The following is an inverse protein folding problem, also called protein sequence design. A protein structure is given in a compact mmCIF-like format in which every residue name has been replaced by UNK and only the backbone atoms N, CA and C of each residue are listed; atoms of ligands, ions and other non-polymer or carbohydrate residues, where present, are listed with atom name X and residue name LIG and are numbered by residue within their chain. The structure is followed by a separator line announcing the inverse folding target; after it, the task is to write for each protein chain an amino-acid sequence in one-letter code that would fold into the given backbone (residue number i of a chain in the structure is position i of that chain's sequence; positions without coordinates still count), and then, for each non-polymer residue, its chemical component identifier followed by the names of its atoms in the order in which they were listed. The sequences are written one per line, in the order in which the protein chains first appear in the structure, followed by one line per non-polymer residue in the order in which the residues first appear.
data_IF_011425702946
#
_entry.id   IF_011425702946
#
_cell.length_a   1.000
_cell.length_b   1.000
_cell.length_c   1.000
_cell.angle_alpha   90.00
_cell.angle_beta   90.00
_cell.angle_gamma   90.00
#
_symmetry.space_group_name_H-M   'P 1'
#
loop_
_entity.id
_entity.type
_entity.pdbx_description
1 polymer ?
#
# COMPACT_ATOMS: atom_id res chain seq x y z
N UNK A 1 62.34 30.90 38.45
CA UNK A 1 61.68 30.05 37.31
C UNK A 1 60.30 29.33 37.50
N UNK A 2 59.86 29.89 36.62
CA UNK A 2 58.09 30.72 36.73
C UNK A 2 57.38 29.65 35.81
N UNK A 3 56.57 28.38 36.16
CA UNK A 3 55.91 27.34 35.30
C UNK A 3 54.96 28.06 34.88
N UNK A 4 54.77 28.43 33.35
CA UNK A 4 53.53 28.67 32.30
C UNK A 4 52.50 27.83 32.81
N UNK A 5 51.02 28.09 32.83
CA UNK A 5 50.19 26.77 32.95
C UNK A 5 49.58 26.66 31.58
N UNK A 6 49.45 25.56 30.72
CA UNK A 6 49.05 25.07 30.00
C UNK A 6 47.67 24.87 29.52
N UNK A 7 47.30 26.09 28.30
CA UNK A 7 45.94 26.09 27.77
C UNK A 7 45.72 24.81 27.66
N UNK A 8 44.18 24.07 28.35
CA UNK A 8 43.94 22.90 28.07
C UNK A 8 42.54 23.53 27.12
N UNK A 9 43.08 23.05 25.31
CA UNK A 9 42.21 23.17 24.12
C UNK A 9 40.93 22.61 24.93
N UNK A 10 39.81 23.54 25.03
CA UNK A 10 38.17 22.71 25.08
C UNK A 10 38.47 22.30 23.11
N UNK A 11 38.60 21.21 23.05
CA UNK A 11 37.94 20.91 21.76
C UNK A 11 35.89 21.28 22.26
N UNK A 12 35.38 22.16 21.71
CA UNK A 12 34.35 22.40 20.73
C UNK A 12 33.61 21.20 20.06
N UNK A 13 32.91 20.43 20.61
CA UNK A 13 32.00 19.64 19.97
C UNK A 13 31.13 20.22 18.84
N UNK A 14 31.54 20.70 17.29
CA UNK A 14 30.54 21.61 16.97
C UNK A 14 29.28 20.51 17.15
N UNK A 15 28.43 21.02 17.55
CA UNK A 15 27.02 20.27 17.42
C UNK A 15 26.84 20.66 15.94
N UNK A 16 26.51 19.10 15.69
CA UNK A 16 25.94 18.98 14.29
C UNK A 16 24.61 20.28 14.22
N UNK A 17 25.12 20.96 13.25
CA UNK A 17 23.96 22.18 12.84
C UNK A 17 22.65 21.53 12.52
N UNK A 18 21.67 21.51 14.05
CA UNK A 18 20.51 21.08 13.93
C UNK A 18 19.58 21.43 13.03
N UNK A 19 19.10 21.09 11.30
CA UNK A 19 18.34 21.77 11.00
C UNK A 19 17.32 22.41 11.66
N UNK A 20 17.25 23.95 11.35
CA UNK A 20 16.24 24.81 11.39
C UNK A 20 14.48 24.37 11.53
N UNK A 21 14.08 24.19 12.82
CA UNK A 21 12.48 23.94 12.53
C UNK A 21 11.17 24.28 11.69
N UNK A 22 12.10 25.04 10.68
CA UNK A 22 11.20 25.71 9.64
C UNK A 22 12.18 25.87 8.11
N UNK A 23 12.36 24.99 7.93
CA UNK A 23 12.22 24.67 6.68
C UNK A 23 11.45 25.68 5.63
N UNK A 24 10.82 27.10 4.80
CA UNK A 24 9.75 27.40 4.32
C UNK A 24 9.25 26.39 3.55
N UNK A 25 8.02 26.36 3.58
CA UNK A 25 6.96 25.63 2.89
C UNK A 25 7.71 24.65 1.35
N UNK A 26 8.19 26.47 0.37
CA UNK A 26 9.05 26.39 -0.07
C UNK A 26 10.21 25.45 -0.83
N UNK A 27 10.83 24.71 0.38
CA UNK A 27 12.09 24.04 0.21
C UNK A 27 12.05 22.54 0.13
N UNK A 28 10.18 22.29 0.16
CA UNK A 28 9.37 21.26 -0.15
C UNK A 28 8.96 20.80 -1.25
N UNK A 29 9.32 21.67 -2.36
CA UNK A 29 9.06 21.93 -3.80
C UNK A 29 9.23 20.50 -5.00
N UNK A 30 9.64 19.37 -3.74
CA UNK A 30 9.38 18.43 -5.20
C UNK A 30 8.34 17.59 -4.55
N UNK A 31 7.88 16.26 -5.31
CA UNK A 31 7.46 15.26 -4.86
C UNK A 31 8.28 14.35 -3.97
N UNK A 32 9.46 14.18 -4.07
CA UNK A 32 10.17 13.82 -3.29
C UNK A 32 10.79 14.26 -1.70
N UNK A 33 10.45 15.72 -1.69
CA UNK A 33 10.57 16.65 -0.24
C UNK A 33 9.47 16.61 -0.06
N UNK A 34 8.32 16.65 -0.97
CA UNK A 34 6.96 17.46 -0.56
C UNK A 34 6.33 15.81 0.69
N UNK A 35 6.73 14.84 0.66
CA UNK A 35 6.72 13.66 1.14
C UNK A 35 7.21 13.55 2.43
N UNK A 36 8.19 14.72 3.03
CA UNK A 36 9.00 14.44 4.23
C UNK A 36 8.32 16.33 4.81
N UNK A 37 7.77 16.82 4.42
CA UNK A 37 6.84 17.76 5.06
C UNK A 37 6.43 17.67 6.58
N UNK A 38 6.41 18.69 7.33
CA UNK A 38 8.04 19.38 7.86
C UNK A 38 8.67 18.54 8.61
N UNK A 39 9.77 18.62 8.48
CA UNK A 39 11.07 17.11 9.04
C UNK A 39 11.78 18.63 10.39
N UNK A 40 11.57 17.06 11.53
CA UNK A 40 11.66 18.09 12.64
C UNK A 40 12.93 17.39 13.40
N UNK A 41 13.80 18.03 13.68
CA UNK A 41 14.80 16.92 14.83
C UNK A 41 13.97 16.63 16.29
N UNK A 42 14.83 15.41 16.75
CA UNK A 42 14.55 15.18 17.75
C UNK A 42 15.75 14.42 18.73
N UNK A 43 15.24 13.49 19.78
CA UNK A 43 16.43 13.20 20.43
C UNK A 43 17.54 12.02 19.60
N UNK A 44 18.34 12.05 20.00
CA UNK A 44 19.32 10.86 19.70
C UNK A 44 19.32 10.78 17.96
N UNK A 45 19.24 11.82 17.11
CA UNK A 45 19.71 11.87 15.96
C UNK A 45 18.06 10.83 15.33
N UNK A 46 16.76 10.80 16.19
CA UNK A 46 15.41 10.91 15.63
C UNK A 46 15.17 12.13 14.82
N UNK A 47 14.10 11.84 13.48
CA UNK A 47 13.49 12.79 12.86
C UNK A 47 12.17 12.61 12.58
N UNK A 48 11.48 13.54 12.81
CA UNK A 48 9.57 13.21 12.44
C UNK A 48 9.15 14.20 11.97
N UNK A 49 7.91 13.70 10.75
CA UNK A 49 7.45 14.30 10.02
C UNK A 49 5.57 15.12 10.64
N UNK A 50 6.20 16.42 11.09
CA UNK A 50 4.83 16.58 11.87
C UNK A 50 3.82 16.06 11.03
N UNK A 51 3.48 16.38 9.74
CA UNK A 51 2.33 16.50 9.16
C UNK A 51 2.07 14.56 9.36
N UNK A 52 2.87 13.93 9.25
CA UNK A 52 2.24 12.64 8.83
C UNK A 52 2.33 11.44 10.20
N UNK A 53 3.79 11.75 11.35
CA UNK A 53 4.10 10.76 12.05
C UNK A 53 3.17 11.62 13.41
N UNK A 54 2.86 12.88 13.36
CA UNK A 54 2.40 13.86 14.90
C UNK A 54 0.74 13.68 14.43
N UNK A 55 0.68 13.20 13.73
CA UNK A 55 -1.23 13.20 13.66
C UNK A 55 -1.99 13.04 14.33
N UNK A 56 -2.86 13.36 14.62
CA UNK A 56 -4.31 13.12 15.81
C UNK A 56 -5.46 12.29 15.19
N UNK A 57 -5.24 12.55 13.36
CA UNK A 57 -6.44 11.70 12.72
C UNK A 57 -6.38 10.60 11.79
N UNK A 58 -7.26 10.42 11.92
CA UNK A 58 -6.96 8.15 11.50
C UNK A 58 -8.22 8.12 10.53
N UNK A 59 -7.80 6.97 9.82
CA UNK A 59 -9.33 6.63 8.92
C UNK A 59 -9.34 7.06 7.45
N UNK A 60 -11.23 7.42 7.44
CA UNK A 60 -11.12 7.96 6.19
C UNK A 60 -12.36 8.61 6.30
N UNK A 61 -13.29 8.99 4.94
CA UNK A 61 -14.08 9.75 5.44
C UNK A 61 -15.15 8.52 5.19
N UNK A 62 -16.51 8.75 5.98
CA UNK A 62 -17.72 8.04 5.73
C UNK A 62 -17.95 7.46 4.07
N UNK A 63 -17.88 8.04 3.18
CA UNK A 63 -17.60 7.80 1.63
C UNK A 63 -16.56 6.61 1.70
N UNK A 64 -15.31 6.36 1.83
CA UNK A 64 -14.47 5.79 1.64
C UNK A 64 -14.51 4.78 2.95
N UNK A 65 -15.24 4.78 3.93
CA UNK A 65 -15.82 3.56 4.54
C UNK A 65 -16.46 2.38 3.99
N UNK A 66 -17.51 3.60 3.25
CA UNK A 66 -18.91 2.34 2.58
C UNK A 66 -17.82 1.91 0.89
N UNK A 67 -17.02 2.64 0.68
CA UNK A 67 -16.05 2.18 -0.88
C UNK A 67 -15.31 0.46 -0.03
N UNK A 68 -14.80 1.05 0.79
CA UNK A 68 -14.01 -0.13 1.86
C UNK A 68 -14.44 -1.24 1.95
N UNK A 69 -15.57 -1.14 2.77
CA UNK A 69 -16.76 -2.12 2.80
C UNK A 69 -17.32 -3.05 1.81
N UNK A 70 -17.39 -1.79 1.04
CA UNK A 70 -18.19 -2.63 -0.69
C UNK A 70 -16.64 -3.85 -1.05
N UNK A 71 -15.47 -3.25 -1.00
CA UNK A 71 -14.22 -4.13 -1.61
C UNK A 71 -14.11 -5.26 -0.83
N UNK A 72 -14.54 -5.30 0.57
CA UNK A 72 -14.19 -6.25 1.46
C UNK A 72 -15.29 -7.18 0.85
N UNK A 73 -16.65 -7.11 0.75
CA UNK A 73 -17.83 -7.81 0.49
C UNK A 73 -17.34 -8.26 -0.87
N UNK A 74 -17.26 -7.83 -2.02
CA UNK A 74 -16.50 -8.01 -3.18
C UNK A 74 -15.57 -9.55 -3.16
N UNK A 75 -14.26 -9.30 -2.33
CA UNK A 75 -13.46 -10.26 -1.46
C UNK A 75 -14.27 -11.39 -1.08
N UNK A 76 -15.10 -11.18 -0.04
CA UNK A 76 -15.71 -12.20 0.24
C UNK A 76 -16.43 -13.21 -0.41
N UNK A 77 -17.27 -12.89 -1.33
CA UNK A 77 -17.91 -12.78 -2.46
C UNK A 77 -17.18 -14.07 -3.44
N UNK A 78 -15.86 -13.91 -3.40
CA UNK A 78 -14.95 -14.47 -4.20
C UNK A 78 -14.42 -15.79 -3.46
N UNK A 79 -14.74 -15.52 -1.30
CA UNK A 79 -13.67 -16.49 -0.48
C UNK A 79 -12.90 -16.07 0.00
N UNK A 80 -12.67 -14.76 0.28
CA UNK A 80 -11.33 -14.02 0.20
C UNK A 80 -11.59 -13.19 1.33
N UNK A 81 -11.31 -13.67 2.82
CA UNK A 81 -11.64 -13.02 3.93
C UNK A 81 -10.07 -11.85 3.83
N UNK A 82 -10.31 -10.60 3.84
CA UNK A 82 -9.52 -9.35 4.09
C UNK A 82 -8.95 -9.25 5.65
N UNK A 83 -7.75 -8.94 5.87
CA UNK A 83 -7.17 -8.50 7.08
C UNK A 83 -6.49 -7.18 6.74
N UNK A 84 -6.34 -6.14 6.97
CA UNK A 84 -5.75 -4.49 6.89
C UNK A 84 -4.55 -4.30 8.44
N UNK A 85 -3.35 -4.78 7.75
CA UNK A 85 -2.30 -4.24 9.00
C UNK A 85 -1.58 -3.12 8.72
N UNK A 86 -2.57 -2.31 9.99
CA UNK A 86 -2.98 -0.59 9.88
C UNK A 86 -1.69 -0.06 10.37
N UNK A 87 -0.55 0.38 9.90
CA UNK A 87 0.56 0.72 10.67
C UNK A 87 0.33 1.68 11.94
N UNK A 88 0.84 1.97 12.54
CA UNK A 88 0.91 3.27 14.06
C UNK A 88 1.94 4.05 13.37
N UNK A 89 1.62 5.07 13.83
CA UNK A 89 2.79 6.54 13.36
C UNK A 89 3.85 6.10 14.02
N UNK A 90 4.72 6.95 13.60
CA UNK A 90 6.11 6.93 14.79
C UNK A 90 6.02 7.65 16.37
N UNK A 91 5.02 8.83 16.06
CA UNK A 91 4.76 9.36 17.32
C UNK A 91 3.78 8.66 18.43
N UNK A 92 3.03 8.17 17.77
CA UNK A 92 2.41 6.70 18.82
C UNK A 92 3.24 5.87 19.70
N UNK A 93 4.02 5.04 18.91
CA UNK A 93 5.73 4.14 19.13
C UNK A 93 6.50 5.09 20.05
N UNK A 94 6.54 5.70 19.12
CA UNK A 94 8.18 6.54 19.80
C UNK A 94 8.30 8.02 20.24
N UNK A 95 7.27 8.51 21.15
CA UNK A 95 7.08 9.70 21.69
C UNK A 95 8.10 9.87 22.44
N UNK A 96 8.56 9.02 23.04
CA UNK A 96 9.47 9.32 24.25
C UNK A 96 10.83 10.14 23.69
N UNK A 97 11.19 9.51 22.14
CA UNK A 97 12.08 10.43 21.48
C UNK A 97 12.05 11.64 20.66
N UNK A 98 10.29 11.91 20.97
CA UNK A 98 10.22 13.90 20.69
C UNK A 98 10.77 14.61 21.56
N UNK A 99 11.62 15.87 21.11
CA UNK A 99 12.19 16.65 21.76
C UNK A 99 10.64 17.24 22.59
N UNK A 100 11.26 18.37 24.11
CA UNK A 100 9.80 18.78 24.19
C UNK A 100 9.14 19.57 24.27
N UNK A 101 9.21 20.35 23.23
CA UNK A 101 8.51 21.70 22.68
C UNK A 101 7.64 20.47 21.18
N UNK A 102 8.29 19.45 20.70
CA UNK A 102 7.22 18.25 19.63
C UNK A 102 6.42 17.53 20.86
N UNK A 103 7.17 17.29 21.44
CA UNK A 103 6.24 16.43 22.78
C UNK A 103 4.85 17.41 23.67
N UNK A 104 5.43 18.68 23.60
CA UNK A 104 3.89 19.23 24.46
C UNK A 104 3.10 19.79 23.48
N UNK A 105 3.52 19.62 21.72
CA UNK A 105 2.65 19.87 21.07
C UNK A 105 1.73 19.00 20.36
N UNK A 106 2.19 17.67 20.78
CA UNK A 106 1.37 16.66 20.19
C UNK A 106 0.81 16.14 20.66
N UNK A 107 -0.50 16.14 20.64
CA UNK A 107 -1.64 15.11 21.83
C UNK A 107 -2.02 13.94 21.73
N UNK A 108 -0.97 13.49 22.11
CA UNK A 108 -0.93 12.14 21.79
C UNK A 108 -1.90 10.88 23.04
N UNK A 109 -2.58 11.79 23.30
CA UNK A 109 -4.44 10.86 24.26
C UNK A 109 -5.24 11.20 23.05
N UNK A 110 -5.45 11.97 22.48
CA UNK A 110 -6.39 11.96 21.05
C UNK A 110 -5.92 11.43 20.19
N UNK A 111 -4.58 11.26 19.25
CA UNK A 111 -4.10 10.48 18.62
C UNK A 111 -4.06 8.65 18.71
N UNK A 112 -3.73 8.46 19.93
CA UNK A 112 -3.86 6.85 20.69
C UNK A 112 -5.60 6.67 20.56
N UNK A 113 -6.67 7.52 21.21
CA UNK A 113 -7.97 7.47 21.16
C UNK A 113 -8.39 7.11 19.47
N UNK A 114 -8.16 8.16 18.53
CA UNK A 114 -8.67 8.18 17.15
C UNK A 114 -7.93 6.96 16.31
N UNK A 115 -6.80 6.26 16.97
CA UNK A 115 -6.40 5.49 16.35
C UNK A 115 -6.79 3.73 16.52
N UNK A 116 -7.22 4.23 17.88
CA UNK A 116 -8.14 3.04 18.67
C UNK A 116 -9.63 3.01 17.85
N UNK A 117 -10.06 3.92 17.67
CA UNK A 117 -11.81 3.93 17.04
C UNK A 117 -11.28 3.99 16.02
N UNK A 118 -10.41 4.08 14.90
CA UNK A 118 -9.99 3.77 13.59
C UNK A 118 -10.21 1.92 13.55
N UNK A 119 -9.21 1.34 14.64
CA UNK A 119 -9.17 -0.10 14.14
C UNK A 119 -10.69 -0.20 14.45
N UNK A 120 -11.49 0.23 15.49
CA UNK A 120 -12.69 -0.66 15.88
C UNK A 120 -13.78 -0.21 14.18
N UNK A 121 -13.04 1.01 13.67
CA UNK A 121 -14.06 0.99 12.58
C UNK A 121 -13.96 -0.09 11.36
N UNK A 122 -12.55 -0.48 11.03
CA UNK A 122 -11.95 -1.50 10.08
C UNK A 122 -12.93 -2.71 10.80
N UNK A 123 -13.40 -3.05 12.04
CA UNK A 123 -13.56 -4.26 12.53
C UNK A 123 -15.21 -4.00 12.02
N UNK A 124 -16.03 -3.40 12.53
CA UNK A 124 -17.22 -2.92 11.99
C UNK A 124 -17.65 -2.81 10.18
N UNK A 125 -16.89 -2.20 9.68
CA UNK A 125 -16.78 -2.91 8.11
C UNK A 125 -16.56 -4.13 8.15
N UNK A 126 -16.51 -5.38 9.17
CA UNK A 126 -15.80 -6.66 8.99
C UNK A 126 -15.00 -7.02 8.22
N UNK A 127 -13.85 -6.26 8.54
CA UNK A 127 -12.13 -6.46 8.21
C UNK A 127 -11.60 -6.69 9.58
N UNK A 128 -10.81 -8.02 9.59
CA UNK A 128 -9.63 -8.48 10.84
C UNK A 128 -8.35 -7.37 10.69
N UNK A 129 -8.34 -6.25 11.76
CA UNK A 129 -7.52 -5.57 11.70
C UNK A 129 -6.69 -5.56 13.34
N UNK A 130 -5.67 -5.96 13.08
CA UNK A 130 -4.19 -6.16 13.99
C UNK A 130 -4.43 -4.72 15.54
N UNK A 131 -4.84 -5.09 16.58
CA UNK A 131 -4.13 -4.03 17.23
C UNK A 131 -3.06 -3.96 18.21
N UNK A 132 -2.36 -2.86 17.42
CA UNK A 132 -0.93 -2.52 17.76
C UNK A 132 -0.80 -1.54 19.13
N UNK A 133 -1.95 -1.10 19.66
CA UNK A 133 -1.80 -0.21 20.94
C UNK A 133 -0.72 -0.87 22.09
N UNK A 134 -0.69 -2.29 22.22
CA UNK A 134 -0.29 -2.76 23.37
C UNK A 134 1.36 -1.86 23.26
N UNK A 135 1.76 -1.72 21.86
CA UNK A 135 3.41 -1.45 21.62
C UNK A 135 3.66 -0.30 21.70
N UNK A 136 2.26 0.72 21.76
CA UNK A 136 2.40 2.08 22.64
C UNK A 136 3.45 2.36 23.82
N UNK A 137 3.30 1.78 24.63
CA UNK A 137 3.89 1.84 25.80
C UNK A 137 5.50 0.62 26.20
N UNK A 138 5.79 0.25 25.37
CA UNK A 138 6.57 -1.07 25.34
C UNK A 138 8.12 -0.24 25.57
N UNK A 139 8.76 -0.71 26.38
CA UNK A 139 10.27 0.40 26.52
C UNK A 139 11.00 -1.28 25.83
N UNK A 140 11.32 -1.12 24.95
CA UNK A 140 12.33 -2.50 23.94
C UNK A 140 13.72 -1.95 23.72
N UNK A 141 14.23 -3.00 24.02
CA UNK A 141 15.64 -2.81 23.70
C UNK A 141 16.31 -2.23 22.10
N UNK A 142 15.56 -2.49 21.68
CA UNK A 142 15.42 -2.52 20.11
C UNK A 142 14.22 -1.58 19.45
N UNK A 143 14.24 -0.17 19.00
CA UNK A 143 13.64 0.68 18.15
C UNK A 143 12.65 -0.07 17.02
N UNK A 144 11.14 0.02 17.24
CA UNK A 144 10.34 0.03 16.16
C UNK A 144 10.30 0.44 15.07
N UNK A 145 10.84 1.53 14.77
CA UNK A 145 11.31 2.50 13.67
C UNK A 145 12.40 2.64 13.67
N UNK A 146 12.98 2.69 12.49
CA UNK A 146 14.28 3.65 12.40
C UNK A 146 14.22 4.43 12.94
N UNK A 147 15.45 5.53 13.26
CA UNK A 147 15.65 7.26 14.09
C UNK A 147 15.62 7.68 12.79
N UNK A 148 16.20 7.43 11.53
CA UNK A 148 16.00 8.85 10.42
C UNK A 148 15.19 7.86 8.69
N UNK A 149 14.25 7.28 9.42
CA UNK A 149 13.34 6.43 8.52
C UNK A 149 11.98 5.78 8.71
N UNK A 150 11.14 6.70 7.60
CA UNK A 150 9.79 5.58 7.43
C UNK A 150 8.92 4.60 7.83
N UNK A 151 10.34 3.30 7.63
CA UNK A 151 10.01 2.17 7.82
C UNK A 151 9.83 1.37 9.16
N UNK A 152 9.72 0.72 9.63
CA UNK A 152 10.12 0.00 10.26
C UNK A 152 11.33 -0.90 10.86
N UNK A 153 12.03 -1.25 11.61
CA UNK A 153 13.07 -1.74 11.83
C UNK A 153 12.47 -3.87 11.71
N UNK A 154 13.00 -4.82 11.61
CA UNK A 154 13.22 -5.75 11.39
C UNK A 154 12.56 -5.96 13.10
N UNK A 155 13.01 -5.65 13.96
CA UNK A 155 12.44 -5.79 15.27
C UNK A 155 10.83 -5.10 15.44
N UNK A 156 11.11 -4.04 15.08
CA UNK A 156 9.39 -3.48 14.68
C UNK A 156 8.38 -4.42 13.63
N UNK A 157 9.01 -4.73 12.97
CA UNK A 157 8.25 -6.06 12.10
C UNK A 157 7.86 -7.52 12.85
N UNK A 158 8.54 -7.82 13.14
CA UNK A 158 8.37 -8.41 14.30
C UNK A 158 7.51 -8.81 15.47
N UNK A 159 7.46 -7.71 16.36
CA UNK A 159 6.46 -7.40 17.21
C UNK A 159 5.25 -7.54 16.29
N UNK A 160 5.39 -6.58 15.55
CA UNK A 160 4.03 -6.31 14.52
C UNK A 160 3.32 -7.55 13.74
N UNK A 161 4.07 -8.50 13.35
CA UNK A 161 4.07 -9.66 12.78
C UNK A 161 3.37 -10.78 13.94
N UNK A 162 3.88 -10.64 14.89
CA UNK A 162 3.34 -11.29 16.17
C UNK A 162 2.12 -10.81 16.87
N UNK A 163 1.01 -10.07 16.81
CA UNK A 163 0.17 -9.46 17.00
C UNK A 163 -0.64 -9.61 15.26
N UNK A 164 -0.06 -8.91 14.41
CA UNK A 164 -0.66 -9.64 13.42
C UNK A 164 -1.68 -11.25 13.30
N UNK A 165 -0.36 -12.18 13.70
CA UNK A 165 -0.86 -13.53 13.65
C UNK A 165 -1.77 -13.93 14.48
N UNK A 166 -1.82 -13.50 15.51
CA UNK A 166 -2.96 -13.25 16.79
C UNK A 166 -4.46 -13.43 15.88
N UNK A 167 -4.30 -12.22 15.08
CA UNK A 167 -5.42 -11.43 14.10
C UNK A 167 -6.06 -12.50 13.17
N UNK A 168 -4.66 -13.20 12.39
CA UNK A 168 -4.98 -13.77 11.70
C UNK A 168 -5.35 -15.31 11.84
N UNK A 169 -5.28 -15.98 12.98
CA UNK A 169 -5.30 -17.02 14.20
C UNK A 169 -6.89 -16.77 13.92
N UNK A 170 -7.73 -15.68 14.70
CA UNK A 170 -9.18 -15.59 14.92
C UNK A 170 -10.22 -15.69 13.55
N UNK A 171 -9.53 -15.55 12.53
CA UNK A 171 -9.82 -15.56 11.17
C UNK A 171 -10.39 -16.92 10.62
N UNK A 172 -11.62 -16.81 10.42
CA UNK A 172 -12.34 -18.30 10.07
C UNK A 172 -11.98 -19.33 8.60
N UNK A 173 -11.58 -18.33 8.06
CA UNK A 173 -10.60 -18.82 7.03
C UNK A 173 -9.22 -19.65 7.49
N UNK A 174 -8.73 -19.26 8.31
CA UNK A 174 -7.31 -19.61 9.30
C UNK A 174 -7.27 -21.09 9.37
N UNK A 175 -8.36 -21.64 9.61
CA UNK A 175 -8.60 -23.20 9.91
C UNK A 175 -8.52 -24.17 8.97
N UNK A 176 -8.74 -23.52 8.11
CA UNK A 176 -8.63 -24.72 7.02
C UNK A 176 -7.54 -24.82 5.78
N UNK A 177 -6.46 -23.84 6.16
CA UNK A 177 -5.51 -23.47 5.96
C UNK A 177 -4.34 -24.49 6.29
N UNK A 178 -3.73 -25.35 5.33
CA UNK A 178 -2.70 -26.46 6.26
C UNK A 178 -1.57 -25.36 6.70
N UNK A 179 -1.17 -25.69 8.20
CA UNK A 179 0.12 -25.48 8.77
C UNK A 179 1.34 -26.08 8.35
N UNK A 180 2.27 -25.18 8.92
CA UNK A 180 3.86 -25.02 8.06
C UNK A 180 4.81 -24.52 9.07
N UNK A 181 5.77 -24.91 9.61
CA UNK A 181 6.18 -24.49 10.74
C UNK A 181 7.76 -23.73 9.86
N UNK A 182 7.66 -22.58 10.07
CA UNK A 182 8.88 -21.50 10.15
C UNK A 182 9.68 -21.33 11.01
N UNK A 183 11.27 -21.03 10.84
CA UNK A 183 12.09 -20.30 11.79
C UNK A 183 12.53 -19.34 11.39
N UNK A 184 13.04 -18.07 12.07
CA UNK A 184 13.59 -16.79 11.61
C UNK A 184 14.65 -16.39 12.18
N UNK A 185 15.97 -16.67 11.66
CA UNK A 185 17.35 -16.70 11.87
C UNK A 185 17.93 -15.50 11.95
N UNK A 186 18.92 -14.97 12.68
CA UNK A 186 19.86 -14.01 12.20
C UNK A 186 20.35 -14.18 11.36
N UNK A 187 20.74 -13.60 10.25
CA UNK A 187 21.67 -13.60 9.09
C UNK A 187 23.23 -12.44 9.12
N UNK A 188 22.74 -11.65 9.42
CA UNK A 188 23.55 -10.42 10.09
C UNK A 188 23.00 -9.52 9.70
N UNK A 189 23.50 -8.17 9.33
CA UNK A 189 23.16 -6.77 9.72
C UNK A 189 22.60 -6.22 8.64
N UNK A 190 21.42 -5.38 8.64
CA UNK A 190 21.03 -4.09 8.25
C UNK A 190 21.61 -2.92 7.80
N UNK A 191 21.96 -2.79 7.25
CA UNK A 191 22.56 -0.99 7.29
C UNK A 191 21.83 -0.14 6.87
N UNK A 192 21.36 1.22 7.31
CA UNK A 192 20.57 1.92 6.65
C UNK A 192 20.36 3.65 7.31
N UNK A 193 21.18 4.43 5.52
CA UNK A 193 20.60 5.84 5.64
C UNK A 193 19.57 5.82 5.66
N UNK A 194 18.58 6.43 6.70
CA UNK A 194 17.00 6.93 6.47
C UNK A 194 16.85 7.91 5.27
N UNK A 195 15.79 7.68 4.94
CA UNK A 195 15.18 8.43 3.78
C UNK A 195 14.84 9.89 4.53
N UNK A 196 14.68 10.06 5.74
CA UNK A 196 14.75 11.37 6.40
C UNK A 196 15.94 12.24 6.27
N UNK A 197 17.09 11.10 6.56
CA UNK A 197 18.45 11.49 7.28
C UNK A 197 18.70 11.54 5.55
N UNK A 198 18.33 11.73 4.16
CA UNK A 198 18.46 11.94 3.41
C UNK A 198 18.32 13.52 2.91
N UNK A 199 16.85 12.95 3.35
CA UNK A 199 16.22 14.64 3.37
C UNK A 199 16.70 15.95 3.91
N UNK A 200 16.76 15.44 5.02
CA UNK A 200 17.79 16.46 5.88
C UNK A 200 19.05 16.95 5.57
N UNK A 201 20.06 16.04 4.87
CA UNK A 201 21.14 16.20 4.17
C UNK A 201 20.47 17.48 3.26
N UNK A 202 19.46 16.87 2.10
CA UNK A 202 19.32 17.77 0.94
C UNK A 202 19.05 18.89 1.33
N UNK A 203 17.97 19.51 2.75
CA UNK A 203 17.18 20.60 3.15
C UNK A 203 18.50 21.42 3.54
N UNK A 204 19.13 20.82 4.52
CA UNK A 204 20.08 21.82 5.19
C UNK A 204 21.80 21.11 5.37
N UNK A 205 22.09 20.56 4.45
CA UNK A 205 23.28 20.21 4.78
C UNK A 205 23.80 19.15 5.90
N UNK A 206 22.63 18.41 6.74
CA UNK A 206 22.74 17.96 7.67
C UNK A 206 23.77 16.52 7.43
N UNK A 207 24.36 15.72 8.48
CA UNK A 207 25.11 14.81 8.08
C UNK A 207 24.81 13.49 9.47
N UNK A 208 24.33 12.43 8.90
CA UNK A 208 24.25 11.40 9.93
C UNK A 208 24.70 10.16 9.49
N UNK A 209 25.09 9.42 10.53
CA UNK A 209 25.70 7.93 10.88
C UNK A 209 24.48 7.04 9.77
N UNK A 210 24.91 5.94 9.02
CA UNK A 210 23.79 4.81 9.20
C UNK A 210 23.57 3.97 10.22
N UNK A 211 22.31 3.72 10.30
CA UNK A 211 22.16 2.55 11.43
C UNK A 211 21.88 1.40 10.80
N UNK A 212 22.60 0.71 11.82
CA UNK A 212 23.05 -0.83 11.98
C UNK A 212 21.60 -1.06 13.09
N UNK A 213 21.04 -2.67 12.23
CA UNK A 213 20.19 -3.48 13.27
C UNK A 213 20.31 -4.90 12.31
N UNK A 214 19.65 -5.88 13.41
CA UNK A 214 20.03 -7.01 13.28
C UNK A 214 18.93 -7.60 11.72
N UNK A 215 19.48 -8.12 10.43
CA UNK A 215 18.72 -8.39 9.38
C UNK A 215 18.13 -10.33 9.97
N UNK A 216 16.88 -10.70 9.49
CA UNK A 216 16.51 -11.75 9.64
C UNK A 216 16.28 -12.34 8.37
N UNK A 217 15.97 -13.12 8.13
CA UNK A 217 15.33 -14.60 7.20
C UNK A 217 14.56 -15.78 7.98
N UNK A 218 14.09 -15.82 7.39
CA UNK A 218 12.80 -16.86 7.42
C UNK A 218 12.52 -18.43 6.86
N UNK A 219 12.54 -19.51 7.18
CA UNK A 219 12.73 -20.43 6.68
C UNK A 219 11.93 -21.44 6.97
N UNK A 220 11.34 -22.63 6.13
CA UNK A 220 10.62 -23.57 6.70
C UNK A 220 10.90 -24.25 7.33
N UNK A 221 10.96 -25.33 8.58
CA UNK A 221 11.16 -25.65 9.56
C UNK A 221 10.92 -27.72 8.52
N UNK A 222 11.88 -28.28 8.83
CA UNK A 222 11.88 -29.64 8.25
C UNK A 222 12.14 -29.84 6.74
N UNK A 223 13.07 -30.60 6.08
CA UNK A 223 13.46 -30.87 4.87
C UNK A 223 14.40 -30.71 4.06
N UNK A 224 16.10 -30.83 4.77
CA UNK A 224 17.14 -30.61 4.23
C UNK A 224 17.00 -32.27 3.85
N UNK A 225 16.23 -32.49 3.42
CA UNK A 225 15.96 -33.79 2.70
C UNK A 225 15.50 -33.88 1.08
N UNK A 226 16.43 -33.59 0.42
CA UNK A 226 16.42 -34.04 -1.05
C UNK A 226 15.52 -34.82 -1.60
N UNK A 227 14.49 -34.11 -1.52
CA UNK A 227 12.96 -35.02 -2.21
C UNK A 227 11.90 -34.11 -2.42
N UNK A 228 11.32 -33.51 -3.61
CA UNK A 228 10.47 -32.91 -4.54
C UNK A 228 10.68 -31.39 -3.92
N UNK A 229 11.44 -30.92 -5.42
CA UNK A 229 10.82 -29.32 -5.47
C UNK A 229 9.72 -29.13 -6.09
N UNK A 230 8.46 -30.44 -5.93
CA UNK A 230 7.00 -29.97 -6.31
C UNK A 230 6.55 -30.85 -4.82
N UNK A 231 6.83 -30.61 -3.36
CA UNK A 231 6.28 -31.21 -2.51
C UNK A 231 4.71 -30.90 -2.65
N UNK A 232 3.84 -31.93 -2.12
CA UNK A 232 2.49 -31.67 -2.14
C UNK A 232 2.19 -31.13 -1.16
N UNK A 233 2.82 -30.01 -0.63
CA UNK A 233 2.07 -28.34 -0.29
C UNK A 233 1.71 -27.51 -1.31
N UNK A 234 0.47 -27.61 -1.73
CA UNK A 234 -0.27 -27.03 -2.58
C UNK A 234 0.10 -25.32 -2.58
N UNK A 235 -0.30 -24.55 -3.40
CA UNK A 235 -0.33 -22.83 -3.09
C UNK A 235 -0.36 -22.39 -2.18
N UNK A 236 -0.04 -21.44 -1.80
CA UNK A 236 0.03 -20.44 -0.55
C UNK A 236 -1.56 -20.04 -0.80
N UNK A 237 -2.24 -20.13 0.61
CA UNK A 237 -3.55 -19.65 0.44
C UNK A 237 -3.59 -18.37 1.50
N UNK A 238 -2.52 -17.85 1.86
CA UNK A 238 -2.28 -16.88 2.23
C UNK A 238 -1.40 -15.82 1.37
N UNK A 239 -2.37 -14.51 0.94
CA UNK A 239 -1.09 -13.48 -0.05
C UNK A 239 -1.55 -12.12 0.62
N UNK A 240 0.16 -11.57 0.67
CA UNK A 240 0.78 -10.45 1.37
C UNK A 240 0.51 -9.40 0.10
N UNK A 241 -0.27 -8.35 0.34
CA UNK A 241 -0.28 -7.02 -0.55
C UNK A 241 0.22 -5.80 -0.05
N UNK A 242 1.25 -4.90 -0.35
CA UNK A 242 1.27 -3.94 0.95
C UNK A 242 2.44 -2.96 -0.04
N UNK A 243 3.36 -2.37 1.05
CA UNK A 243 4.25 -1.21 0.94
C UNK A 243 5.49 -2.30 0.76
N UNK A 244 6.73 -1.11 1.14
CA UNK A 244 8.10 -1.64 1.60
C UNK A 244 8.66 -1.98 2.46
N UNK A 245 7.25 -1.74 2.95
CA UNK A 245 7.78 -2.40 4.88
C UNK A 245 7.31 -4.11 4.94
N UNK A 246 6.66 -4.67 3.56
CA UNK A 246 6.47 -5.88 3.51
C UNK A 246 7.36 -6.73 2.83
N UNK A 247 7.98 -5.97 2.35
CA UNK A 247 9.72 -6.05 1.64
C UNK A 247 10.85 -6.84 2.44
N UNK A 248 11.17 -7.63 2.08
CA UNK A 248 12.40 -8.83 2.73
C UNK A 248 13.71 -8.09 3.62
N UNK A 249 13.61 -7.12 2.85
CA UNK A 249 15.12 -6.25 4.06
C UNK A 249 14.34 -6.27 5.44
N UNK A 250 13.22 -5.98 5.87
CA UNK A 250 12.53 -6.32 7.56
C UNK A 250 11.50 -7.62 8.07
N UNK A 251 11.46 -8.66 6.88
CA UNK A 251 11.28 -9.79 7.13
C UNK A 251 9.45 -10.08 7.51
N UNK A 252 9.08 -8.93 7.71
CA UNK A 252 7.52 -9.00 7.92
C UNK A 252 7.05 -10.32 7.49
N UNK A 253 6.85 -10.37 6.37
CA UNK A 253 6.60 -11.72 6.00
C UNK A 253 6.37 -12.68 6.28
N UNK A 254 7.86 -13.11 6.67
CA UNK A 254 8.93 -14.27 7.09
C UNK A 254 8.46 -14.86 8.72
N UNK A 255 8.55 -13.29 9.31
CA UNK A 255 7.99 -13.83 10.78
C UNK A 255 6.14 -13.81 11.29
N UNK A 256 5.91 -13.34 9.94
CA UNK A 256 4.23 -13.36 9.67
C UNK A 256 3.63 -14.92 9.53
N UNK A 257 4.70 -15.63 8.91
CA UNK A 257 4.75 -17.29 8.57
C UNK A 257 5.03 -18.10 9.67
N UNK A 258 6.18 -17.59 10.59
CA UNK A 258 6.43 -18.32 11.64
C UNK A 258 5.58 -18.39 12.71
N UNK A 259 5.31 -16.97 13.01
CA UNK A 259 3.67 -16.74 14.18
C UNK A 259 2.44 -17.35 14.01
N UNK A 260 2.42 -17.00 12.46
CA UNK A 260 0.84 -17.73 11.84
C UNK A 260 0.96 -19.29 11.29
N UNK A 261 1.75 -19.46 11.41
CA UNK A 261 2.25 -21.07 10.87
C UNK A 261 1.83 -21.36 9.76
N UNK A 262 1.74 -20.60 8.66
CA UNK A 262 1.20 -20.44 6.99
C UNK A 262 2.18 -20.50 6.10
N UNK A 263 2.09 -20.91 5.23
CA UNK A 263 2.37 -20.17 4.19
C UNK A 263 2.06 -18.76 3.47
N UNK A 264 2.97 -18.12 2.68
CA UNK A 264 2.43 -16.75 2.29
C UNK A 264 3.45 -16.46 1.59
N UNK A 265 2.21 -16.27 0.12
CA UNK A 265 2.27 -15.58 -1.40
C UNK A 265 3.17 -13.83 -0.82
N UNK A 266 3.89 -13.54 -1.01
CA UNK A 266 4.41 -12.26 -0.79
C UNK A 266 4.24 -11.04 -1.81
N UNK A 267 2.91 -10.54 -2.08
CA UNK A 267 2.90 -9.60 -3.18
C UNK A 267 3.33 -8.37 -2.96
N UNK A 268 3.90 -7.78 -1.85
CA UNK A 268 4.33 -6.22 -1.69
C UNK A 268 4.85 -5.74 -2.18
N UNK A 269 4.93 -4.68 -2.61
CA UNK A 269 6.14 -3.66 -3.52
C UNK A 269 6.39 -2.52 -3.20
N UNK A 270 7.73 -2.31 -2.87
CA UNK A 270 8.95 -1.50 -2.67
C UNK A 270 8.13 -0.30 -3.69
N UNK A 271 7.79 1.19 -2.83
CA UNK A 271 7.56 2.68 -4.06
C UNK A 271 6.32 1.89 -5.02
N UNK A 272 5.34 1.04 -4.56
CA UNK A 272 3.85 1.07 -5.07
C UNK A 272 2.87 1.71 -4.43
N UNK A 273 3.16 2.34 -2.79
CA UNK A 273 2.46 3.20 -2.23
C UNK A 273 1.33 2.55 -1.97
N UNK A 274 -0.28 2.54 -1.59
CA UNK A 274 -1.49 2.33 -0.60
C UNK A 274 -1.45 1.30 -1.55
N UNK A 275 -1.63 1.48 -3.07
CA UNK A 275 -2.78 0.72 -3.75
C UNK A 275 -2.05 -0.17 -5.00
N UNK A 276 -0.92 0.38 -5.36
CA UNK A 276 -0.25 -0.55 -6.75
C UNK A 276 -0.32 -1.92 -6.48
N UNK A 277 0.10 -2.62 -5.05
CA UNK A 277 0.34 -3.78 -5.08
C UNK A 277 -0.62 -4.39 -5.32
N UNK A 278 -1.91 -3.91 -4.36
CA UNK A 278 -3.79 -4.72 -4.45
C UNK A 278 -3.99 -4.46 -5.91
N UNK A 279 -3.78 -3.03 -6.57
CA UNK A 279 -4.55 -3.67 -7.81
C UNK A 279 -3.60 -4.53 -8.77
N UNK A 280 -2.16 -4.63 -8.73
CA UNK A 280 -1.79 -5.41 -10.08
C UNK A 280 -1.89 -7.08 -9.18
N UNK A 281 -2.07 -6.84 -7.83
CA UNK A 281 -2.61 -8.27 -7.45
C UNK A 281 -3.71 -8.51 -7.88
N UNK A 282 -4.85 -8.21 -8.03
CA UNK A 282 -5.98 -8.18 -8.61
C UNK A 282 -6.37 -8.31 -10.41
N UNK A 283 -5.12 -7.70 -10.90
CA UNK A 283 -4.78 -7.98 -11.72
C UNK A 283 -4.28 -9.28 -12.52
N UNK A 284 -4.22 -9.55 -11.67
CA UNK A 284 -2.96 -11.57 -12.05
C UNK A 284 -4.02 -12.58 -12.48
N UNK A 285 -3.56 -13.22 -13.08
CA UNK A 285 -4.09 -14.48 -13.17
C UNK A 285 -3.94 -15.82 -12.12
N UNK A 286 -3.08 -15.08 -10.99
CA UNK A 286 -2.49 -16.24 -9.86
C UNK A 286 -4.20 -15.54 -9.31
N UNK A 287 -4.50 -14.83 -8.90
CA UNK A 287 -5.72 -14.15 -7.97
C UNK A 287 -7.17 -14.75 -8.58
N UNK A 288 -7.08 -15.17 -10.05
CA UNK A 288 -8.42 -15.38 -10.63
C UNK A 288 -8.19 -16.57 -10.54
N UNK A 289 -7.24 -17.43 -11.07
CA UNK A 289 -7.50 -18.84 -11.14
C UNK A 289 -7.19 -19.45 -9.92
N UNK A 290 -6.42 -18.91 -8.78
CA UNK A 290 -6.27 -19.31 -7.53
C UNK A 290 -6.19 -18.21 -6.01
N UNK A 291 -7.51 -17.98 -6.12
CA UNK A 291 -7.60 -16.93 -5.14
C UNK A 291 -6.97 -17.33 -3.53
N UNK A 292 -6.46 -16.33 -2.54
CA UNK A 292 -6.07 -16.92 -1.98
C UNK A 292 -7.46 -16.72 -0.64
N UNK A 293 -7.26 -17.66 0.36
CA UNK A 293 -8.54 -17.60 1.59
C UNK A 293 -8.46 -16.27 2.48
N UNK A 294 -7.18 -16.24 2.64
CA UNK A 294 -6.99 -14.62 3.04
C UNK A 294 -5.91 -13.73 2.56
N UNK A 295 -6.51 -12.59 2.27
CA UNK A 295 -5.52 -11.32 2.21
C UNK A 295 -4.99 -10.31 3.19
N UNK A 296 -3.95 -10.60 3.36
CA UNK A 296 -3.54 -9.29 4.12
C UNK A 296 -2.84 -7.78 3.53
N UNK A 297 -3.52 -7.06 3.58
CA UNK A 297 -3.21 -5.42 3.03
C UNK A 297 -2.67 -4.57 3.74
N UNK A 298 -0.96 -4.36 3.87
CA UNK A 298 -0.07 -3.41 4.75
C UNK A 298 -0.10 -2.56 4.38
N UNK A 299 -0.29 -1.15 4.79
CA UNK A 299 -0.13 -0.10 4.75
C UNK A 299 0.02 1.02 5.84
N UNK A 300 0.82 2.31 6.09
CA UNK A 300 0.81 3.14 6.84
C UNK A 300 0.01 3.92 7.15
N UNK A 301 -0.53 4.52 8.33
CA UNK A 301 -1.67 5.31 8.46
C UNK A 301 -2.06 6.32 7.88
N UNK A 302 -0.71 7.12 7.18
CA UNK A 302 -0.98 8.33 6.21
C UNK A 302 -1.21 8.22 4.95
N UNK A 303 -1.78 7.11 4.42
CA UNK A 303 -2.02 7.25 3.26
C UNK A 303 -3.90 7.45 3.35
N UNK A 304 -4.16 7.92 2.14
CA UNK A 304 -5.66 8.30 2.45
C UNK A 304 -6.41 7.09 1.54
N UNK A 305 -7.49 6.51 2.11
CA UNK A 305 -8.65 5.38 1.90
C UNK A 305 -9.38 6.12 1.43
N UNK A 306 -9.42 6.94 1.13
CA UNK A 306 -10.62 8.33 0.25
C UNK A 306 -10.91 8.15 -1.35
N UNK A 307 -9.65 7.72 -2.25
CA UNK A 307 -9.03 7.54 -3.10
C UNK A 307 -10.38 6.58 -4.03
N UNK A 308 -11.31 8.04 -4.56
CA UNK A 308 -12.47 6.76 -5.63
C UNK A 308 -11.95 6.66 -6.44
N UNK A 309 -10.76 6.66 -7.47
CA UNK A 309 -10.24 6.48 -8.53
C UNK A 309 -9.76 5.20 -8.17
N UNK A 310 -8.96 4.74 -6.69
CA UNK A 310 -8.64 3.56 -6.60
C UNK A 310 -9.61 2.49 -6.62
N UNK A 311 -11.17 2.98 -5.78
CA UNK A 311 -11.97 1.65 -5.63
C UNK A 311 -12.72 1.41 -7.57
N UNK A 312 -13.09 2.26 -8.00
CA UNK A 312 -13.38 2.52 -9.36
C UNK A 312 -12.39 1.43 -10.48
N UNK A 313 -10.86 1.30 -9.65
CA UNK A 313 -10.37 0.11 -10.45
C UNK A 313 -10.70 -1.37 -9.64
N UNK A 314 -10.40 -1.37 -8.38
CA UNK A 314 -10.27 -2.29 -7.24
C UNK A 314 -11.67 -2.95 -7.59
N UNK A 315 -12.72 -2.21 -7.58
CA UNK A 315 -14.33 -3.13 -7.68
C UNK A 315 -14.27 -4.15 -9.02
N UNK A 316 -14.04 -3.82 -10.15
CA UNK A 316 -14.05 -4.54 -11.13
C UNK A 316 -12.89 -5.53 -11.68
N UNK A 317 -11.91 -5.09 -11.20
CA UNK A 317 -10.73 -6.20 -10.62
C UNK A 317 -11.11 -7.45 -10.41
N UNK A 318 -11.81 -7.51 -8.99
CA UNK A 318 -12.20 -8.57 -7.97
C UNK A 318 -12.82 -9.78 -9.02
N UNK A 319 -13.20 -9.04 -9.90
CA UNK A 319 -14.47 -9.78 -10.85
C UNK A 319 -13.48 -10.32 -12.07
N UNK A 320 -12.40 -9.90 -12.70
CA UNK A 320 -11.15 -9.99 -13.86
C UNK A 320 -11.98 -8.97 -15.02
N UNK A 321 -12.66 -8.21 -14.33
CA UNK A 321 -13.09 -6.77 -15.40
C UNK A 321 -13.92 -7.60 -16.39
N UNK A 322 -13.61 -7.08 -17.90
CA UNK A 322 -14.12 -7.72 -19.23
C UNK A 322 -13.96 -9.07 -19.63
N UNK A 323 -12.36 -9.70 -18.58
CA UNK A 323 -12.35 -10.87 -19.22
C UNK A 323 -13.19 -12.17 -19.59
N UNK A 324 -13.67 -12.34 -18.37
CA UNK A 324 -14.75 -13.51 -18.58
C UNK A 324 -16.18 -12.80 -18.84
N UNK A 325 -16.89 -12.26 -19.67
CA UNK A 325 -18.02 -12.12 -20.38
C UNK A 325 -18.10 -11.15 -21.40
N UNK A 326 -19.24 -11.08 -21.93
CA UNK A 326 -19.08 -10.38 -23.09
C UNK A 326 -19.17 -9.30 -23.22
N UNK A 327 -18.04 -8.70 -23.92
CA UNK A 327 -17.90 -6.93 -24.27
C UNK A 327 -19.83 -6.39 -24.97
N UNK A 328 -19.72 -5.40 -24.74
CA UNK A 328 -20.83 -4.80 -24.94
C UNK A 328 -20.31 -3.71 -26.53
N UNK A 329 -19.07 -3.23 -26.40
CA UNK A 329 -18.31 -2.65 -27.29
C UNK A 329 -16.94 -3.16 -27.21
N UNK A 330 -15.71 -3.64 -28.17
CA UNK A 330 -15.02 -3.82 -28.43
C UNK A 330 -14.26 -3.33 -30.00
N UNK A 331 -12.65 -3.32 -29.31
CA UNK A 331 -12.22 -2.44 -30.54
C UNK A 331 -10.61 -2.62 -30.68
N UNK A 332 -9.88 -2.84 -31.32
CA UNK A 332 -8.83 -2.92 -31.23
C UNK A 332 -7.76 -1.76 -31.98
N UNK A 333 -7.27 -1.08 -31.75
CA UNK A 333 -6.95 0.47 -32.39
C UNK A 333 -5.23 0.34 -32.43
N UNK A 334 -4.78 0.57 -33.51
CA UNK A 334 -3.55 1.33 -33.38
C UNK A 334 -3.23 3.04 -33.15
N UNK A 335 -2.08 2.75 -32.10
CA UNK A 335 -2.15 4.26 -31.77
C UNK A 335 -1.62 5.03 -32.27
N UNK A 336 -2.28 6.65 -32.44
CA UNK A 336 -1.23 7.71 -33.07
C UNK A 336 -0.79 8.64 -31.99
N UNK A 337 0.35 9.19 -32.23
CA UNK A 337 0.24 10.78 -30.91
C UNK A 337 -1.04 11.81 -30.99
N UNK A 338 -1.17 11.77 -29.73
CA UNK A 338 -2.47 12.42 -29.72
C UNK A 338 -3.74 11.78 -29.23
N UNK A 339 -4.46 12.14 -29.73
CA UNK A 339 -6.07 11.74 -29.15
C UNK A 339 -6.53 10.25 -30.22
N UNK A 340 -7.14 9.54 -29.50
CA UNK A 340 -7.40 8.26 -30.14
C UNK A 340 -8.51 8.03 -29.79
N UNK A 341 -9.90 7.97 -30.33
CA UNK A 341 -10.97 7.11 -30.42
C UNK A 341 -10.99 5.25 -30.26
N UNK A 342 -11.24 5.37 -29.02
CA UNK A 342 -10.91 3.58 -29.07
C UNK A 342 -12.40 3.02 -28.68
N UNK A 343 -13.26 3.28 -28.45
CA UNK A 343 -14.49 2.96 -28.36
C UNK A 343 -15.77 4.21 -28.74
N UNK A 344 -16.87 4.08 -29.30
CA UNK A 344 -17.77 4.42 -30.17
C UNK A 344 -19.28 3.53 -29.97
N UNK A 345 -20.09 4.57 -29.31
CA UNK A 345 -21.19 3.44 -28.79
C UNK A 345 -22.19 4.43 -30.42
N UNK A 346 -21.81 3.97 -31.76
CA UNK A 346 -22.68 4.41 -32.55
C UNK A 346 -24.33 4.30 -32.67
N UNK A 347 -24.51 2.84 -32.35
CA UNK A 347 -25.62 2.09 -32.11
C UNK A 347 -26.68 3.05 -31.45
N UNK A 348 -26.18 3.94 -30.42
CA UNK A 348 -26.75 4.44 -29.39
C UNK A 348 -27.36 3.43 -28.46
N UNK A 349 -26.72 2.74 -28.10
CA UNK A 349 -26.58 1.25 -27.01
C UNK A 349 -27.09 2.40 -25.80
N UNK A 350 -28.29 1.62 -24.54
CA UNK A 350 -28.44 2.33 -23.46
C UNK A 350 -27.36 2.04 -22.46
N UNK A 351 -26.14 2.33 -22.64
CA UNK A 351 -25.16 2.28 -21.94
C UNK A 351 -24.59 3.44 -20.91
N UNK A 352 -25.17 2.96 -19.41
CA UNK A 352 -25.57 3.71 -18.89
C UNK A 352 -23.76 4.02 -17.70
N UNK A 353 -23.45 4.89 -17.39
CA UNK A 353 -22.21 4.64 -16.12
C UNK A 353 -22.26 4.13 -14.82
N UNK A 354 -23.14 4.20 -14.60
CA UNK A 354 -22.99 3.25 -12.92
C UNK A 354 -23.67 1.60 -13.33
N UNK A 355 -23.35 1.05 -14.42
CA UNK A 355 -23.36 -0.33 -14.83
C UNK A 355 -22.30 -0.81 -15.93
N UNK A 356 -21.66 -0.44 -16.12
CA UNK A 356 -20.33 -0.10 -16.86
C UNK A 356 -19.26 -0.23 -16.78
N UNK A 357 -18.08 -1.11 -17.06
CA UNK A 357 -16.72 -1.48 -16.84
C UNK A 357 -15.85 -0.91 -17.91
N UNK A 358 -15.11 -0.39 -17.99
CA UNK A 358 -14.14 -0.44 -19.26
C UNK A 358 -12.98 -0.77 -18.87
N UNK A 359 -12.04 -2.20 -19.38
CA UNK A 359 -10.76 -2.84 -19.69
C UNK A 359 -9.88 -2.43 -21.00
N UNK A 360 -9.08 -1.83 -20.81
CA UNK A 360 -8.02 -0.91 -21.53
C UNK A 360 -6.77 -1.64 -21.38
N UNK A 361 -6.25 -2.73 -22.51
CA UNK A 361 -4.84 -3.35 -22.49
C UNK A 361 -3.75 -2.92 -23.62
N UNK A 362 -2.95 -2.72 -23.42
CA UNK A 362 -1.79 -2.27 -24.14
C UNK A 362 -0.80 -3.55 -24.61
N UNK A 363 -0.51 -3.27 -25.89
CA UNK A 363 0.19 -4.15 -26.68
C UNK A 363 1.56 -4.57 -25.87
N UNK A 364 1.94 -3.09 -25.51
CA UNK A 364 3.31 -2.70 -24.78
C UNK A 364 3.01 -3.22 -22.60
N UNK A 365 3.28 -4.29 -22.45
CA UNK A 365 3.24 -4.58 -20.54
C UNK A 365 3.45 -3.56 -20.27
N UNK A 366 4.79 -2.43 -20.63
CA UNK A 366 5.64 -1.47 -19.82
C UNK A 366 4.81 -0.34 -20.02
N UNK A 367 3.44 0.52 -20.38
CA UNK A 367 2.75 1.15 -20.03
C UNK A 367 2.64 1.46 -18.63
N UNK A 368 2.67 2.56 -18.09
CA UNK A 368 2.07 2.65 -16.48
C UNK A 368 1.30 3.76 -16.78
N UNK A 369 1.17 4.43 -17.24
CA UNK A 369 -0.09 5.43 -17.81
C UNK A 369 -1.21 5.26 -18.74
N UNK A 370 -2.35 5.49 -18.23
CA UNK A 370 -3.49 5.84 -19.09
C UNK A 370 -4.02 7.21 -18.93
N UNK A 371 -3.79 8.13 -20.18
CA UNK A 371 -4.62 9.55 -20.04
C UNK A 371 -5.69 8.82 -20.98
N UNK A 372 -7.25 9.02 -20.34
CA UNK A 372 -8.69 9.14 -21.35
C UNK A 372 -9.40 10.40 -20.63
N UNK A 373 -10.05 9.92 -21.95
CA UNK A 373 -11.61 10.70 -21.91
C UNK A 373 -12.70 9.76 -21.99
N UNK A 374 -13.42 10.24 -21.45
CA UNK A 374 -15.22 9.42 -21.32
C UNK A 374 -16.15 10.42 -21.75
N UNK A 375 -15.85 10.30 -22.57
CA UNK A 375 -17.42 11.38 -23.31
C UNK A 375 -18.89 10.67 -23.22
N UNK A 376 -19.66 11.36 -23.06
CA UNK A 376 -21.33 11.21 -22.76
C UNK A 376 -21.96 11.79 -23.70
N UNK A 377 -23.06 11.01 -23.94
CA UNK A 377 -24.54 11.98 -24.90
C UNK A 377 -24.77 13.05 -24.65
N UNK A 378 -25.13 13.61 -23.52
CA UNK A 378 -24.63 14.95 -23.32
C UNK A 378 -23.84 15.77 -23.29
N UNK A 379 -23.00 15.53 -24.02
CA UNK A 379 -22.14 16.62 -24.01
C UNK A 379 -20.78 17.05 -22.97
N UNK A 380 -21.46 15.90 -21.75
CA UNK A 380 -20.23 16.02 -20.69
C UNK A 380 -19.20 15.34 -20.54
N UNK A 381 -17.60 15.39 -20.10
CA UNK A 381 -16.78 14.25 -20.21
C UNK A 381 -16.25 14.33 -19.30
N UNK A 382 -15.15 13.25 -18.85
CA UNK A 382 -14.86 12.71 -17.48
C UNK A 382 -13.05 12.67 -18.05
N UNK A 383 -12.00 13.73 -17.94
CA UNK A 383 -11.21 12.84 -17.81
C UNK A 383 -10.12 12.57 -16.84
N UNK A 384 -9.78 11.54 -16.67
CA UNK A 384 -9.14 10.03 -16.05
C UNK A 384 -7.79 9.86 -16.68
N UNK A 385 -6.92 10.55 -15.32
CA UNK A 385 -5.08 9.79 -15.75
C UNK A 385 -5.50 8.70 -14.91
N UNK A 386 -5.17 7.63 -14.90
CA UNK A 386 -4.33 6.50 -14.25
C UNK A 386 -3.07 6.04 -14.22
N UNK A 387 -2.45 6.27 -12.78
CA UNK A 387 -1.03 5.90 -13.41
C UNK A 387 -0.63 4.77 -12.42
N UNK A 388 -0.07 3.72 -12.69
CA UNK A 388 0.51 2.27 -12.04
C UNK A 388 1.96 2.98 -11.43
N UNK A 389 2.52 2.04 -10.34
CA UNK A 389 4.00 2.11 -10.17
C UNK A 389 5.02 1.88 -11.23
N UNK A 390 5.80 2.02 -11.81
CA UNK A 390 7.11 1.11 -12.28
C UNK A 390 6.89 -0.13 -11.38
N UNK A 391 7.32 -0.04 -10.51
CA UNK A 391 7.62 -0.80 -9.99
C UNK A 391 6.62 -2.54 -9.73
N UNK A 392 5.40 -1.97 -10.50
CA UNK A 392 4.60 -3.24 -10.50
C UNK A 392 3.92 -3.75 -12.02
N UNK A 393 3.91 -4.89 -12.51
CA UNK A 393 3.27 -5.45 -13.52
C UNK A 393 1.86 -5.61 -13.45
N UNK A 394 1.19 -5.03 -14.31
CA UNK A 394 0.07 -5.05 -14.52
C UNK A 394 -0.24 -5.66 -15.87
N UNK A 395 0.48 -5.93 -16.82
CA UNK A 395 0.51 -6.30 -18.28
C UNK A 395 0.16 -5.32 -18.94
N UNK A 396 0.10 -4.18 -19.14
CA UNK A 396 -0.27 -2.61 -19.50
C UNK A 396 -1.81 -3.12 -19.66
N UNK A 397 -2.44 -3.33 -18.44
CA UNK A 397 -3.85 -3.51 -18.11
C UNK A 397 -4.43 -1.66 -17.77
N UNK A 398 -5.45 -2.04 -17.76
CA UNK A 398 -6.01 -0.55 -16.92
C UNK A 398 -7.48 -0.77 -17.03
N UNK A 399 -8.58 -1.01 -16.21
CA UNK A 399 -9.96 -1.58 -15.75
C UNK A 399 -10.19 -0.53 -14.76
N UNK A 400 -11.49 0.10 -15.28
CA UNK A 400 -12.25 1.34 -14.31
C UNK A 400 -13.85 1.16 -15.15
N UNK A 401 -14.49 1.58 -13.68
CA UNK A 401 -16.08 1.53 -13.92
C UNK A 401 -16.35 3.20 -14.20
N UNK A 402 -17.06 3.56 -15.27
CA UNK A 402 -17.62 4.61 -15.48
C UNK A 402 -17.90 5.49 -14.38
N UNK A 403 -18.00 6.72 -14.17
CA UNK A 403 -18.06 7.28 -13.22
C UNK A 403 -19.77 7.51 -12.90
N UNK A 404 -20.15 7.25 -12.04
CA UNK A 404 -21.60 7.22 -11.19
C UNK A 404 -21.23 7.88 -9.64
N UNK A 405 -21.85 9.12 -9.69
CA UNK A 405 -21.39 9.83 -8.52
C UNK A 405 -22.68 10.84 -8.34
N UNK A 406 -22.80 11.39 -7.22
CA UNK A 406 -23.96 12.35 -6.94
C UNK A 406 -23.84 13.49 -7.51
N UNK A 407 -22.97 14.20 -8.40
CA UNK A 407 -22.28 15.14 -9.49
C UNK A 407 -22.75 14.50 -10.59
N UNK A 408 -22.38 13.49 -10.96
CA UNK A 408 -22.87 12.67 -12.68
C UNK A 408 -23.81 11.11 -12.20
N UNK A 409 -24.80 11.60 -11.92
CA UNK A 409 -25.75 10.38 -12.04
C UNK A 409 -25.48 9.25 -13.35
N UNK A 410 -26.04 8.65 -13.43
CA UNK A 410 -26.40 7.66 -14.36
C UNK A 410 -26.57 8.25 -15.77
N UNK A 411 -25.08 8.80 -16.31
CA UNK A 411 -24.61 9.29 -17.49
C UNK A 411 -24.35 8.21 -19.24
N UNK A 412 -25.04 8.71 -20.10
CA UNK A 412 -25.35 7.89 -21.16
C UNK A 412 -23.77 7.59 -21.71
N UNK A 413 -22.88 6.50 -21.85
CA UNK A 413 -21.86 6.53 -22.73
C UNK A 413 -22.30 7.09 -24.32
N UNK A 414 -21.08 7.96 -24.87
CA UNK A 414 -20.91 7.99 -25.97
C UNK A 414 -19.47 7.05 -26.83
N UNK A 415 -18.36 7.76 -26.15
CA UNK A 415 -16.68 7.40 -26.75
C UNK A 415 -16.05 7.66 -25.81
N UNK A 416 -14.91 6.38 -25.92
CA UNK A 416 -13.60 6.18 -24.73
C UNK A 416 -12.49 6.99 -25.76
N UNK A 417 -12.21 8.02 -25.41
CA UNK A 417 -10.69 8.49 -26.30
C UNK A 417 -9.46 8.09 -25.32
N UNK A 418 -8.22 7.85 -25.81
CA UNK A 418 -6.93 7.76 -25.17
C UNK A 418 -5.86 9.13 -25.53
N UNK A 419 -5.58 9.63 -24.54
CA UNK A 419 -4.49 10.42 -25.32
C UNK A 419 -3.04 9.89 -25.31
N UNK A 420 -2.39 9.13 -26.86
CA UNK A 420 -0.79 8.93 -26.37
C UNK A 420 0.37 9.74 -26.55
N UNK A 421 0.97 9.76 -25.61
CA UNK A 421 2.24 10.97 -25.73
C UNK A 421 3.23 10.57 -27.19
N UNK A 422 3.57 11.69 -27.58
CA UNK A 422 3.86 11.72 -29.03
C UNK A 422 5.96 10.87 -28.96
N UNK A 423 6.22 10.84 -27.94
CA UNK A 423 7.09 9.49 -27.58
C UNK A 423 6.75 8.01 -27.00
N UNK A 424 5.85 7.89 -27.76
CA UNK A 424 5.10 6.48 -27.47
C UNK A 424 5.51 5.00 -28.43
N UNK A 425 5.93 3.97 -28.07
CA UNK A 425 6.86 3.17 -28.78
C UNK A 425 5.97 2.87 -30.18
N UNK A 426 6.90 3.06 -31.17
CA UNK A 426 6.06 2.47 -32.81
C UNK A 426 5.20 1.65 -32.89
N UNK A 427 3.87 1.53 -33.40
CA UNK A 427 2.97 0.36 -33.50
C UNK A 427 2.26 -0.11 -32.40
N UNK A 428 2.51 0.85 -31.28
CA UNK A 428 1.95 0.61 -29.83
C UNK A 428 0.40 0.57 -30.22
N UNK A 429 -0.38 -0.72 -29.91
CA UNK A 429 -1.86 -1.12 -29.80
C UNK A 429 -2.41 -1.37 -28.76
N UNK A 430 -3.81 -0.77 -28.77
CA UNK A 430 -4.79 -1.35 -27.60
C UNK A 430 -6.17 -1.87 -27.56
N UNK A 431 -6.45 -2.74 -27.21
CA UNK A 431 -7.39 -3.20 -27.12
C UNK A 431 -8.44 -2.68 -26.17
N UNK A 432 -9.56 -1.97 -26.48
CA UNK A 432 -10.41 -1.50 -25.22
C UNK A 432 -11.55 -2.38 -25.79
N UNK A 433 -12.59 -2.64 -24.44
CA UNK A 433 -13.74 -3.08 -24.14
C UNK A 433 -14.35 -2.71 -23.32
N UNK A 434 -15.81 -2.76 -23.50
CA UNK A 434 -16.65 -2.15 -22.66
C UNK A 434 -17.80 -3.33 -22.16
N UNK A 435 -18.01 -3.75 -20.78
CA UNK A 435 -18.83 -4.47 -20.36
C UNK A 435 -20.00 -4.24 -19.27
N UNK A 436 -20.57 -5.19 -19.36
CA UNK A 436 -21.36 -4.39 -17.86
C UNK A 436 -20.59 -5.09 -16.42
N UNK A 437 -20.47 -3.98 -15.83
CA UNK A 437 -20.24 -3.87 -14.16
C UNK A 437 -20.49 -5.56 -13.93
N UNK A 438 -19.13 -6.41 -13.78
CA UNK A 438 -19.31 -7.72 -13.44
C UNK A 438 -19.75 -8.04 -11.97
N UNK A 439 -20.55 -9.28 -12.16
CA UNK A 439 -21.28 -9.30 -10.96
C UNK A 439 -20.56 -9.99 -10.15
N UNK A 440 -19.76 -10.04 -9.38
CA UNK A 440 -19.61 -11.24 -8.17
C UNK A 440 -20.05 -12.46 -7.76
N UNK A 441 -19.98 -13.85 -7.93
CA UNK A 441 -21.20 -14.90 -7.93
C UNK A 441 -20.38 -15.10 -6.60
N UNK A 442 -21.17 -15.66 -5.79
CA UNK A 442 -20.97 -16.38 -4.46
C UNK A 442 -20.48 -17.42 -4.69
N UNK A 443 -19.33 -18.02 -4.72
CA UNK A 443 -18.32 -18.79 -4.42
C UNK A 443 -19.31 -20.28 -3.23
N UNK A 444 -19.89 -21.75 -4.44
CA UNK A 444 -20.85 -21.92 -3.69
C UNK A 444 -20.06 -22.59 -2.28
N UNK A 445 -19.28 -22.31 -1.78
CA UNK A 445 -18.96 -22.69 -0.24
C UNK A 445 -19.01 -22.24 0.91
N UNK A 446 -19.70 -21.00 0.55
CA UNK A 446 -20.17 -19.61 1.77
C UNK A 446 -21.82 -20.15 2.09
N UNK A 447 -22.26 -21.10 1.45
CA UNK A 447 -23.87 -21.20 2.04
C UNK A 447 -23.93 -22.36 2.76
N UNK A 448 -23.33 -23.20 3.01
CA UNK A 448 -23.29 -24.56 4.52
C UNK A 448 -22.91 -23.84 5.59
N UNK A 449 -23.42 -23.13 5.89
CA UNK A 449 -23.11 -22.89 7.71
C UNK A 449 -23.31 -21.33 7.94
N UNK A 450 -24.65 -20.74 8.31
CA UNK A 450 -25.31 -19.81 9.26
C UNK A 450 -26.31 -20.67 9.86
#
# INVERSE_FOLDING_TARGET
MTIRPHRLLRLSTLAAGLCPAAADDKAYNTKYLGFFTHLVPAQEDWLFRTTYDLRTDFGTTPEGWRELKALREALERRGVELMVVYQPTRGLINREKLSPEEKASFDYELAKKNYLATIAKFREAGIYTPDFSPLFDEKEAHPYYFKGDHHWTPYGAMRSAKIAAETLKEMPAYADIPKKEFESKRVGLLSKLGTFHKAAAQLCGSSYAPQYVDRFETEPVGDSGGGDLFGDGGDPQVAVVGTSNSGPAYNFVGFLEQYGKVDILNNAVSGGGFDSSLLAYLTSKEFHDKPPKILVWEFATHYDMAQKSFYRQAMPLVANGCAEQKAVLSRKVKLHAGRNEVLLNSAALPIRSGSYTADVTYSDPGIHELKNTVWYMNGRREQLKIEQSKAVDTGGRYVFELRNDEDWPDQQFLSLEIEAPDDMPAGLEVEAKLCQTPQIKATASTVAGR
#
